data_IF_650008763790
#
_entry.id   IF_650008763790
#
_cell.length_a   1.000
_cell.length_b   1.000
_cell.length_c   1.000
_cell.angle_alpha   90.00
_cell.angle_beta   90.00
_cell.angle_gamma   90.00
#
_symmetry.space_group_name_H-M   'P 1'
#
loop_
_entity.id
_entity.type
_entity.pdbx_description
1 polymer ?
#
# COMPACT_ATOMS: atom_id res chain seq x y z
N UNK A 1 17.03 -17.06 -5.29
CA UNK A 1 16.02 -15.75 -5.02
C UNK A 1 14.66 -16.04 -5.37
N UNK A 2 14.60 -15.75 -6.48
CA UNK A 2 12.85 -15.69 -6.78
C UNK A 2 12.06 -16.88 -6.56
N UNK A 3 12.43 -18.03 -6.04
CA UNK A 3 11.82 -19.14 -5.24
C UNK A 3 10.85 -18.47 -3.79
N UNK A 4 12.29 -17.72 -3.24
CA UNK A 4 11.88 -17.23 -1.65
C UNK A 4 10.67 -16.43 -1.64
N UNK A 5 10.90 -15.32 -3.08
CA UNK A 5 10.63 -14.33 -2.94
C UNK A 5 8.93 -14.71 -3.57
N UNK A 6 8.60 -15.55 -4.08
CA UNK A 6 7.53 -16.20 -4.18
C UNK A 6 6.78 -17.11 -3.39
N UNK A 7 7.93 -17.54 -2.24
CA UNK A 7 6.77 -18.50 -0.95
C UNK A 7 6.41 -17.41 0.00
N UNK A 8 7.13 -15.93 -0.08
CA UNK A 8 6.53 -14.98 0.96
C UNK A 8 5.03 -14.60 0.17
N UNK A 9 5.06 -13.74 -1.39
CA UNK A 9 4.16 -13.26 -1.36
C UNK A 9 2.99 -14.48 -1.81
N UNK A 10 2.73 -15.60 -1.69
CA UNK A 10 1.84 -16.86 -2.02
C UNK A 10 1.41 -16.91 -0.27
N UNK A 11 2.46 -16.81 0.43
CA UNK A 11 2.20 -16.61 2.05
C UNK A 11 1.09 -15.65 2.64
N UNK A 12 1.34 -14.34 1.89
CA UNK A 12 0.59 -13.22 2.19
C UNK A 12 -0.60 -13.18 1.44
N UNK A 13 -0.61 -13.51 0.54
CA UNK A 13 -1.84 -13.93 -0.57
C UNK A 13 -3.04 -14.23 0.01
N UNK A 14 -2.44 -15.71 0.03
CA UNK A 14 -2.69 -17.19 0.04
C UNK A 14 -3.77 -17.47 0.87
N UNK A 15 -2.80 -17.25 1.97
CA UNK A 15 -3.12 -17.44 3.55
C UNK A 15 -4.16 -16.60 3.74
N UNK A 16 -4.33 -15.00 2.89
CA UNK A 16 -5.59 -14.00 3.20
C UNK A 16 -6.70 -14.79 2.63
N UNK A 17 -6.52 -15.63 1.24
CA UNK A 17 -7.95 -16.14 1.17
C UNK A 17 -7.92 -15.67 -0.71
N UNK A 18 -6.43 -14.89 -0.89
CA UNK A 18 -7.04 -14.27 -2.00
C UNK A 18 -6.23 -14.88 -3.18
N UNK A 19 -6.35 -15.42 -4.22
CA UNK A 19 -5.96 -15.75 -5.73
C UNK A 19 -5.05 -14.55 -6.68
N UNK A 20 -3.73 -15.05 -6.13
CA UNK A 20 -2.81 -13.50 -6.80
C UNK A 20 -3.00 -13.20 -8.20
N UNK A 21 -3.58 -14.19 -8.94
CA UNK A 21 -3.83 -14.25 -10.67
C UNK A 21 -4.65 -13.16 -10.90
N UNK A 22 -5.65 -12.61 -9.97
CA UNK A 22 -6.69 -11.53 -10.15
C UNK A 22 -6.04 -10.30 -10.00
N UNK A 23 -4.77 -10.12 -9.17
CA UNK A 23 -4.01 -8.79 -9.29
C UNK A 23 -2.71 -8.49 -10.42
N UNK A 24 -2.48 -7.49 -10.27
CA UNK A 24 -1.30 -6.79 -10.46
C UNK A 24 0.09 -6.77 -9.72
N UNK A 25 1.48 -7.44 -10.40
CA UNK A 25 2.14 -7.48 -9.60
C UNK A 25 2.92 -5.93 -9.29
N UNK A 26 3.35 -5.15 -8.40
CA UNK A 26 3.92 -4.17 -8.32
C UNK A 26 5.02 -4.41 -7.71
N UNK A 27 6.34 -4.31 -8.54
CA UNK A 27 7.80 -4.25 -8.22
C UNK A 27 8.28 -3.07 -7.84
N UNK A 28 9.16 -2.79 -7.06
CA UNK A 28 9.90 -1.73 -6.45
C UNK A 28 11.22 -2.24 -6.14
N UNK A 29 11.80 -1.33 -5.64
CA UNK A 29 13.24 -1.49 -5.29
C UNK A 29 14.25 -1.54 -6.09
N UNK A 30 15.29 -1.47 -5.49
CA UNK A 30 16.58 -1.12 -6.44
C UNK A 30 16.57 -2.69 -7.26
N UNK A 31 16.18 -3.83 -6.73
CA UNK A 31 16.51 -4.76 -7.21
C UNK A 31 14.88 -5.48 -7.72
N UNK A 32 14.04 -4.77 -7.46
CA UNK A 32 12.45 -5.24 -8.02
C UNK A 32 12.21 -5.40 -8.87
N UNK A 33 12.19 -4.57 -10.17
CA UNK A 33 12.61 -4.51 -11.61
C UNK A 33 13.19 -6.39 -12.44
N UNK A 34 14.30 -6.67 -12.12
CA UNK A 34 15.17 -7.66 -12.34
C UNK A 34 14.31 -9.04 -12.17
N UNK A 35 13.56 -8.43 -11.50
CA UNK A 35 12.59 -10.34 -10.60
C UNK A 35 11.12 -10.15 -10.95
N UNK A 36 10.51 -9.24 -11.71
CA UNK A 36 9.14 -9.41 -12.03
C UNK A 36 9.00 -10.10 -12.52
N UNK A 37 8.79 -10.06 -14.31
CA UNK A 37 8.26 -11.08 -14.72
C UNK A 37 8.61 -12.53 -14.17
N UNK A 38 9.58 -13.37 -13.72
CA UNK A 38 9.78 -14.61 -13.25
C UNK A 38 8.75 -14.38 -12.05
N UNK A 39 8.61 -13.20 -11.27
CA UNK A 39 7.83 -13.67 -10.05
C UNK A 39 6.34 -13.33 -10.36
N UNK A 40 6.12 -12.60 -11.53
CA UNK A 40 4.72 -12.73 -11.56
C UNK A 40 4.34 -14.06 -12.81
N UNK A 41 5.24 -14.21 -13.45
CA UNK A 41 5.48 -16.05 -14.62
C UNK A 41 4.63 -17.08 -12.92
N UNK A 42 5.76 -16.88 -12.11
CA UNK A 42 5.32 -17.67 -10.85
C UNK A 42 3.89 -17.73 -9.93
N UNK A 43 3.09 -16.69 -9.95
CA UNK A 43 2.09 -16.38 -9.17
C UNK A 43 1.38 -16.40 -10.89
N UNK A 44 1.56 -17.04 -11.42
CA UNK A 44 1.20 -16.64 -12.91
C UNK A 44 -0.50 -15.68 -12.76
N UNK A 45 0.29 -14.47 -13.18
CA UNK A 45 0.16 -13.31 -13.32
C UNK A 45 0.23 -12.71 -14.17
N UNK A 46 -0.35 -12.09 -15.07
CA UNK A 46 -0.69 -11.49 -16.86
C UNK A 46 0.09 -10.10 -16.90
N UNK A 47 -0.28 -9.23 -15.41
CA UNK A 47 0.21 -8.13 -15.11
C UNK A 47 1.34 -7.70 -14.64
N UNK A 48 2.11 -7.16 -14.33
CA UNK A 48 3.05 -6.23 -13.41
C UNK A 48 3.15 -4.74 -13.97
N UNK A 49 3.51 -3.80 -12.90
CA UNK A 49 3.96 -2.95 -12.60
C UNK A 49 5.43 -2.37 -12.21
N UNK A 50 5.97 -1.46 -12.85
CA UNK A 50 7.24 -0.93 -12.41
C UNK A 50 7.12 0.65 -12.17
N UNK A 51 7.15 1.17 -10.63
CA UNK A 51 6.51 2.58 -11.25
C UNK A 51 7.50 3.86 -11.42
N UNK A 52 7.57 4.94 -11.91
CA UNK A 52 8.50 5.75 -12.31
C UNK A 52 9.83 5.79 -11.44
N UNK A 53 9.33 6.05 -10.00
CA UNK A 53 10.55 5.73 -8.91
C UNK A 53 10.52 4.68 -8.24
N UNK A 54 10.13 3.41 -9.03
CA UNK A 54 10.31 2.07 -8.42
C UNK A 54 11.81 1.76 -7.73
N UNK A 55 12.94 2.19 -7.90
CA UNK A 55 13.97 2.08 -7.25
C UNK A 55 13.89 2.58 -6.03
N UNK A 56 13.69 3.83 -5.80
CA UNK A 56 13.13 4.28 -4.47
C UNK A 56 11.41 4.96 -3.77
N UNK A 57 10.95 4.05 -4.12
CA UNK A 57 9.35 4.50 -3.96
C UNK A 57 8.94 4.43 -2.71
N UNK A 58 10.03 3.79 -1.65
CA UNK A 58 10.14 3.83 0.15
C UNK A 58 10.52 5.45 -0.05
N UNK A 59 11.08 5.87 -0.30
CA UNK A 59 11.33 7.36 0.38
C UNK A 59 10.33 7.80 -0.24
N UNK A 60 10.30 8.08 -1.53
CA UNK A 60 9.03 8.35 -1.95
C UNK A 60 7.90 8.30 -1.42
N UNK A 61 7.42 7.38 -0.49
CA UNK A 61 6.20 6.98 0.11
C UNK A 61 6.42 7.96 1.31
N UNK A 62 7.67 7.78 2.14
CA UNK A 62 7.60 8.93 3.04
C UNK A 62 7.73 10.82 2.81
N UNK A 63 8.20 10.56 1.23
CA UNK A 63 8.02 12.32 1.31
C UNK A 63 6.36 12.70 0.64
N UNK A 64 5.79 11.73 0.10
CA UNK A 64 4.27 12.31 0.28
C UNK A 64 3.24 11.54 1.25
N UNK A 65 3.64 10.74 2.36
CA UNK A 65 2.78 10.49 3.57
C UNK A 65 2.28 12.18 3.84
N UNK A 66 0.94 11.78 4.73
CA UNK A 66 0.43 12.90 5.04
C UNK A 66 1.19 12.95 6.79
N UNK A 67 1.56 13.77 7.26
CA UNK A 67 1.49 13.97 8.48
C UNK A 67 0.34 13.00 9.42
N UNK A 68 0.70 12.31 10.25
CA UNK A 68 -0.39 11.56 11.52
C UNK A 68 -0.10 11.30 12.58
N UNK A 69 -0.71 10.96 13.53
CA UNK A 69 -0.47 10.17 14.89
C UNK A 69 -1.85 9.48 14.98
N UNK A 70 -1.22 8.18 15.63
CA UNK A 70 -2.46 7.29 16.34
C UNK A 70 -2.10 7.48 17.84
N UNK A 71 -3.04 7.76 18.71
CA UNK A 71 -3.44 7.73 20.44
C UNK A 71 -3.91 6.36 20.74
N UNK A 72 -3.57 5.97 21.65
CA UNK A 72 -4.38 5.16 21.93
C UNK A 72 -4.63 5.07 23.60
N UNK A 73 -5.72 4.86 24.02
CA UNK A 73 -5.84 4.76 25.77
C UNK A 73 -6.20 3.59 26.01
N UNK A 74 -5.71 2.65 26.67
CA UNK A 74 -6.60 1.39 27.13
C UNK A 74 -7.45 1.43 28.14
N UNK A 75 -8.58 0.60 28.29
CA UNK A 75 -9.94 0.88 29.16
C UNK A 75 -10.59 -0.31 28.57
N UNK A 76 -10.36 -1.61 29.64
CA UNK A 76 -10.88 -2.49 29.48
C UNK A 76 -12.25 -2.79 30.86
N UNK A 77 -13.64 -2.29 29.96
CA UNK A 77 -14.28 -2.70 30.77
C UNK A 77 -16.07 -3.34 29.87
N UNK A 78 -16.70 -3.32 30.67
CA UNK A 78 -18.46 -3.94 29.78
C UNK A 78 -18.57 -2.34 28.74
N UNK A 79 -18.75 -2.60 28.04
CA UNK A 79 -19.34 -1.52 26.43
C UNK A 79 -20.61 -0.60 27.35
N UNK A 80 -21.55 -1.29 27.30
CA UNK A 80 -22.86 -0.72 28.01
C UNK A 80 -23.00 0.05 30.04
N UNK A 81 -21.91 -0.71 30.73
CA UNK A 81 -21.93 0.24 31.49
C UNK A 81 -20.68 1.18 31.78
N UNK A 82 -20.06 1.31 30.80
CA UNK A 82 -19.22 2.53 30.38
C UNK A 82 -20.17 4.12 30.20
N UNK A 83 -19.27 5.13 30.90
CA UNK A 83 -20.17 6.73 30.58
C UNK A 83 -19.76 7.45 30.01
N UNK A 84 -21.02 7.39 28.53
CA UNK A 84 -20.28 8.05 27.48
C UNK A 84 -19.38 9.79 28.10
N UNK A 85 -20.13 10.08 28.66
CA UNK A 85 -19.00 11.37 29.27
C UNK A 85 -17.86 11.30 29.36
N UNK A 86 -17.66 10.36 30.30
CA UNK A 86 -16.31 10.35 30.40
C UNK A 86 -15.14 9.69 29.30
N UNK A 87 -15.94 8.78 28.59
CA UNK A 87 -15.17 8.25 27.16
C UNK A 87 -14.72 9.69 26.37
N UNK A 88 -16.18 10.68 26.20
CA UNK A 88 -15.83 11.36 25.77
C UNK A 88 -14.36 12.56 26.34
N UNK A 89 -14.88 12.86 27.21
CA UNK A 89 -13.41 13.51 27.87
C UNK A 89 -12.06 12.75 27.53
N UNK A 90 -12.03 11.86 27.83
CA UNK A 90 -10.82 10.87 27.37
C UNK A 90 -10.58 11.13 25.70
N UNK A 91 -10.91 10.99 24.60
CA UNK A 91 -11.22 11.51 23.55
C UNK A 91 -10.77 12.69 23.39
N UNK A 92 -10.90 14.17 23.56
CA UNK A 92 -10.78 15.00 23.61
C UNK A 92 -9.60 15.54 24.34
N UNK A 93 -8.53 14.46 25.66
CA UNK A 93 -7.83 14.45 26.26
C UNK A 93 -6.42 14.04 25.12
N UNK A 94 -6.73 12.78 24.42
CA UNK A 94 -6.22 12.38 23.64
C UNK A 94 -5.98 13.27 22.32
N UNK A 95 -7.08 14.02 21.60
CA UNK A 95 -7.03 14.96 20.75
C UNK A 95 -6.16 16.12 21.10
N UNK A 96 -5.95 16.33 22.06
CA UNK A 96 -5.18 17.46 22.76
C UNK A 96 -3.54 17.08 22.57
N UNK A 97 -3.61 15.96 23.19
CA UNK A 97 -2.11 15.70 22.93
C UNK A 97 -1.42 15.09 21.14
N UNK A 98 -2.51 14.57 20.96
CA UNK A 98 -2.17 14.46 19.22
C UNK A 98 -2.35 15.64 18.26
N UNK A 99 -3.22 16.89 18.60
CA UNK A 99 -2.57 18.07 17.83
C UNK A 99 -1.61 18.62 18.53
N UNK A 100 -1.19 18.46 19.63
CA UNK A 100 0.62 19.23 20.67
C UNK A 100 1.42 18.67 19.63
N UNK A 101 1.37 17.14 19.59
CA UNK A 101 2.70 16.63 19.15
C UNK A 101 2.80 17.19 17.40
N UNK A 102 1.93 17.40 17.06
CA UNK A 102 1.90 17.54 15.77
C UNK A 102 2.11 19.43 14.88
N UNK A 103 1.95 20.23 16.40
CA UNK A 103 2.00 21.62 15.64
C UNK A 103 3.08 22.16 15.12
N UNK A 104 4.05 21.03 15.27
CA UNK A 104 5.26 21.61 14.62
C UNK A 104 5.10 20.94 13.05
N UNK A 105 4.42 20.44 12.29
CA UNK A 105 4.73 19.56 11.14
C UNK A 105 3.19 19.55 10.76
N UNK A 106 2.23 20.84 11.29
CA UNK A 106 1.43 20.94 10.35
C UNK A 106 0.83 22.27 10.50
N UNK A 107 0.43 23.13 9.37
CA UNK A 107 -0.21 24.53 9.04
C UNK A 107 -1.61 24.80 10.07
N UNK A 108 -1.84 23.46 9.54
CA UNK A 108 -4.08 23.39 9.76
C UNK A 108 -4.32 22.33 10.47
N UNK A 109 -5.50 22.73 11.14
CA UNK A 109 -5.94 21.58 12.19
C UNK A 109 -6.50 20.28 11.50
N UNK A 110 -5.88 19.18 11.96
CA UNK A 110 -5.99 17.69 11.77
C UNK A 110 -7.21 17.21 11.73
N UNK A 111 -7.28 16.77 10.46
CA UNK A 111 -9.03 15.90 10.44
C UNK A 111 -8.66 14.91 11.53
N UNK A 112 -9.70 14.99 12.35
CA UNK A 112 -9.63 13.89 13.68
C UNK A 112 -10.86 12.80 13.60
N UNK A 113 -10.47 11.04 13.64
CA UNK A 113 -11.53 10.25 14.00
C UNK A 113 -10.85 9.80 14.80
N UNK A 114 -12.08 9.36 16.00
CA UNK A 114 -12.08 8.62 17.31
C UNK A 114 -13.08 7.39 16.72
N UNK A 115 -12.94 6.32 17.57
CA UNK A 115 -13.48 5.04 17.50
C UNK A 115 -12.95 3.84 18.56
N UNK A 116 -13.27 3.09 18.77
CA UNK A 116 -12.95 1.59 20.07
C UNK A 116 -12.71 0.18 19.59
N UNK A 117 -11.78 -0.15 20.11
CA UNK A 117 -11.20 -1.30 20.05
C UNK A 117 -12.48 -2.41 20.73
N UNK A 118 -13.14 -3.27 20.18
CA UNK A 118 -14.20 -4.00 20.78
C UNK A 118 -14.47 -5.32 20.40
N UNK A 119 -14.55 -6.28 21.63
CA UNK A 119 -14.47 -7.77 21.47
C UNK A 119 -15.74 -8.27 22.23
N UNK A 120 -15.94 -9.38 22.35
CA UNK A 120 -16.94 -10.26 23.13
C UNK A 120 -16.10 -10.71 24.20
N UNK A 121 -16.55 -10.31 25.50
CA UNK A 121 -15.90 -10.41 26.70
C UNK A 121 -14.93 -12.05 26.90
N UNK A 122 -13.63 -12.16 26.71
CA UNK A 122 -12.99 -13.74 26.44
C UNK A 122 -12.56 -13.57 25.51
N UNK A 123 -12.66 -13.12 23.99
CA UNK A 123 -11.54 -13.15 22.52
C UNK A 123 -10.90 -12.66 22.79
N UNK A 124 -9.63 -12.44 22.27
CA UNK A 124 -8.09 -12.63 22.24
C UNK A 124 -8.29 -11.37 21.14
N UNK A 125 -9.23 -11.16 20.24
CA UNK A 125 -9.23 -10.22 18.80
C UNK A 125 -10.46 -9.21 18.93
N UNK A 126 -9.68 -7.45 18.71
CA UNK A 126 -10.69 -6.62 18.46
C UNK A 126 -11.25 -6.26 16.97
N UNK A 127 -12.59 -5.81 17.26
CA UNK A 127 -12.90 -4.94 16.01
C UNK A 127 -13.29 -3.77 15.88
N UNK A 128 -12.68 -2.92 15.06
CA UNK A 128 -12.49 -1.27 15.16
C UNK A 128 -13.71 -0.63 14.92
N UNK A 129 -14.38 -0.26 16.10
CA UNK A 129 -15.70 0.20 15.68
C UNK A 129 -15.71 1.96 15.57
N UNK A 130 -16.03 2.92 14.97
CA UNK A 130 -16.18 4.59 14.80
C UNK A 130 -16.83 4.98 15.91
N UNK A 131 -16.58 5.63 17.00
CA UNK A 131 -16.94 6.41 17.74
C UNK A 131 -17.79 7.37 17.27
N UNK A 132 -19.42 7.33 17.51
CA UNK A 132 -20.37 8.89 17.49
C UNK A 132 -20.96 9.37 18.22
N UNK A 133 -20.93 8.78 19.54
CA UNK A 133 -21.08 9.52 21.04
C UNK A 133 -22.37 8.63 21.67
N UNK A 134 -22.80 6.91 20.89
CA UNK A 134 -23.82 6.41 21.75
C UNK A 134 -23.52 4.98 21.83
N UNK A 135 -23.47 4.58 22.99
CA UNK A 135 -22.66 2.97 23.08
C UNK A 135 -23.86 2.38 22.62
N UNK A 136 -24.71 2.68 22.56
CA UNK A 136 -26.01 1.53 21.99
C UNK A 136 -25.93 1.25 20.54
N UNK A 137 -25.75 2.17 19.98
CA UNK A 137 -25.23 1.71 18.24
C UNK A 137 -24.19 1.71 18.14
N UNK A 138 -22.61 2.18 18.70
CA UNK A 138 -21.84 1.54 18.39
C UNK A 138 -21.79 -0.12 18.96
N UNK A 139 -22.72 -0.79 19.70
CA UNK A 139 -22.49 -2.13 19.57
C UNK A 139 -23.67 -2.76 18.71
N UNK A 140 -24.47 -2.06 18.26
CA UNK A 140 -25.31 -2.46 17.13
C UNK A 140 -24.26 -2.48 16.04
N UNK A 141 -23.06 -1.36 16.10
CA UNK A 141 -22.69 -1.70 15.01
C UNK A 141 -21.51 -2.85 14.87
N UNK A 142 -21.29 -2.72 15.97
CA UNK A 142 -19.95 -4.18 16.24
C UNK A 142 -20.66 -5.55 16.31
N UNK A 143 -21.82 -5.65 16.10
CA UNK A 143 -22.55 -6.94 15.91
C UNK A 143 -22.82 -6.65 14.48
N UNK A 144 -22.93 -5.82 13.45
CA UNK A 144 -22.91 -6.33 12.46
C UNK A 144 -21.49 -6.34 11.95
N UNK A 145 -20.44 -5.56 12.68
CA UNK A 145 -19.12 -5.59 12.01
C UNK A 145 -18.50 -7.30 11.93
N UNK A 146 -18.82 -7.51 12.99
CA UNK A 146 -18.92 -8.65 13.67
C UNK A 146 -19.32 -10.40 12.52
N UNK A 147 -20.74 -9.83 12.15
CA UNK A 147 -21.21 -11.18 11.24
C UNK A 147 -20.84 -10.81 10.11
N UNK A 148 -20.36 -9.43 9.58
CA UNK A 148 -19.59 -9.29 8.40
C UNK A 148 -18.22 -9.71 8.20
N UNK A 149 -17.92 -10.18 8.96
CA UNK A 149 -16.19 -10.29 9.59
C UNK A 149 -16.21 -11.69 9.36
N UNK A 150 -16.69 -12.60 10.21
CA UNK A 150 -16.78 -13.93 10.74
C UNK A 150 -18.26 -14.68 10.59
N UNK A 151 -19.35 -14.12 10.02
CA UNK A 151 -20.55 -15.14 9.62
C UNK A 151 -21.81 -15.13 10.87
N UNK A 152 -21.35 -14.78 12.06
CA UNK A 152 -22.23 -14.67 13.02
C UNK A 152 -21.76 -13.92 14.14
N UNK A 153 -22.96 -13.71 14.96
CA UNK A 153 -23.38 -12.97 16.06
C UNK A 153 -22.93 -13.85 17.04
N UNK A 154 -22.79 -13.67 18.34
CA UNK A 154 -22.89 -13.84 19.52
C UNK A 154 -23.60 -13.32 20.41
N UNK A 155 -24.73 -13.42 21.33
CA UNK A 155 -25.14 -13.43 22.73
C UNK A 155 -24.21 -12.86 23.75
N UNK A 156 -23.26 -12.36 23.46
CA UNK A 156 -22.14 -12.35 24.72
C UNK A 156 -21.96 -10.51 24.94
N UNK A 157 -21.95 -10.38 26.14
CA UNK A 157 -21.20 -8.71 26.18
C UNK A 157 -20.62 -8.33 25.52
N UNK A 158 -20.47 -6.64 24.96
CA UNK A 158 -19.12 -6.82 24.29
C UNK A 158 -18.65 -5.81 25.24
N UNK A 159 -17.27 -5.95 25.45
CA UNK A 159 -16.26 -5.65 26.02
C UNK A 159 -15.31 -4.40 25.25
N UNK A 160 -15.23 -2.98 25.54
CA UNK A 160 -14.84 -2.14 25.40
C UNK A 160 -12.73 -2.49 25.78
N UNK A 161 -12.07 -2.16 24.81
CA UNK A 161 -10.59 -2.55 25.27
C UNK A 161 -10.02 -1.40 24.81
N UNK A 162 -9.82 -0.29 24.15
CA UNK A 162 -8.41 0.88 23.60
C UNK A 162 -10.18 1.98 23.05
N UNK A 163 -9.95 2.85 23.55
CA UNK A 163 -10.03 3.94 22.88
C UNK A 163 -8.78 4.61 21.51
N UNK A 164 -9.69 5.04 20.93
CA UNK A 164 -8.46 5.26 19.83
C UNK A 164 -8.84 6.60 18.91
N UNK A 165 -7.69 7.60 18.52
CA UNK A 165 -7.90 8.89 18.21
C UNK A 165 -6.36 8.80 16.86
N UNK A 166 -7.24 9.09 15.69
CA UNK A 166 -6.48 9.34 14.32
C UNK A 166 -6.57 10.23 14.13
N UNK A 167 -5.43 11.30 13.71
CA UNK A 167 -5.39 12.83 13.58
C UNK A 167 -4.54 12.92 12.17
N UNK A 168 -5.01 13.24 10.99
CA UNK A 168 -4.37 13.40 9.80
C UNK A 168 -4.12 15.17 9.12
N UNK A 169 -3.03 15.19 9.15
CA UNK A 169 -2.37 16.86 8.70
C UNK A 169 -3.05 16.59 7.02
N UNK A 170 -2.70 18.06 6.65
CA UNK A 170 -2.99 18.11 4.98
C UNK A 170 -1.93 17.03 3.98
N UNK A 171 -2.09 16.67 2.76
CA UNK A 171 -1.37 16.12 2.61
C UNK A 171 -0.60 16.72 1.39
N UNK A 172 0.80 16.62 1.59
CA UNK A 172 1.79 17.18 0.81
C UNK A 172 1.92 17.36 -0.49
N UNK A 173 1.84 19.22 -1.03
CA UNK A 173 1.67 18.48 -2.57
C UNK A 173 2.13 17.74 -3.08
N UNK A 174 1.98 16.58 -4.04
CA UNK A 174 3.05 16.18 -5.01
C UNK A 174 2.08 15.96 -6.09
N UNK A 175 2.68 15.73 -7.14
CA UNK A 175 2.54 15.49 -8.59
C UNK A 175 3.32 14.52 -9.22
N UNK A 176 2.97 13.22 -9.96
CA UNK A 176 3.88 12.37 -10.92
C UNK A 176 4.04 13.14 -11.88
N UNK A 177 5.19 13.11 -12.51
CA UNK A 177 5.29 13.93 -13.90
C UNK A 177 4.89 13.27 -15.52
N UNK A 178 4.30 13.96 -15.85
CA UNK A 178 3.40 13.44 -17.31
C UNK A 178 4.19 13.82 -18.26
N UNK A 179 5.05 12.74 -18.75
CA UNK A 179 5.35 12.50 -19.66
C UNK A 179 4.94 12.90 -21.31
N UNK A 180 5.56 14.03 -21.55
CA UNK A 180 4.96 14.48 -22.67
C UNK A 180 6.17 13.59 -23.41
N UNK A 181 5.86 13.46 -25.11
CA UNK A 181 6.35 13.00 -26.02
C UNK A 181 7.09 14.26 -27.02
N UNK A 182 7.17 15.19 -26.70
CA UNK A 182 7.51 16.42 -27.17
C UNK A 182 9.12 16.03 -26.74
N UNK A 183 10.37 16.97 -27.71
CA UNK A 183 12.06 16.78 -27.73
C UNK A 183 12.32 15.68 -27.07
N UNK A 184 12.27 13.84 -27.29
CA UNK A 184 13.24 13.32 -27.57
C UNK A 184 13.12 12.79 -28.80
N UNK A 185 14.94 13.17 -29.07
CA UNK A 185 15.14 12.19 -30.15
C UNK A 185 15.47 10.68 -30.11
N UNK A 186 15.53 10.00 -31.09
CA UNK A 186 15.91 8.87 -30.60
C UNK A 186 16.48 8.25 -29.77
N UNK A 187 16.15 7.55 -28.34
CA UNK A 187 16.94 7.23 -27.41
C UNK A 187 18.22 6.21 -28.33
N UNK A 188 19.43 6.15 -28.35
CA UNK A 188 20.55 5.54 -28.54
C UNK A 188 20.29 3.76 -27.77
N UNK A 189 20.04 3.27 -28.14
CA UNK A 189 19.39 1.70 -27.83
C UNK A 189 21.10 0.77 -28.03
N UNK A 190 21.51 0.50 -26.39
CA UNK A 190 22.92 -0.27 -26.47
C UNK A 190 22.30 -1.57 -26.66
N UNK A 191 23.36 -2.57 -27.52
CA UNK A 191 23.43 -3.76 -27.15
C UNK A 191 24.70 -4.09 -26.30
N UNK A 192 24.05 -5.18 -25.47
CA UNK A 192 24.96 -5.51 -24.76
C UNK A 192 25.14 -7.24 -24.58
N UNK A 193 26.11 -7.99 -24.52
CA UNK A 193 26.31 -9.76 -24.17
C UNK A 193 26.15 -9.49 -22.57
N UNK A 194 25.24 -10.17 -22.52
CA UNK A 194 24.93 -10.75 -21.02
C UNK A 194 24.86 -12.42 -21.00
N UNK A 195 25.40 -12.55 -19.51
CA UNK A 195 25.36 -14.46 -19.29
C UNK A 195 23.96 -15.14 -19.26
N UNK A 196 23.82 -15.85 -20.15
CA UNK A 196 22.90 -16.82 -20.11
C UNK A 196 21.57 -16.50 -21.40
N UNK A 197 21.89 -15.27 -22.07
CA UNK A 197 21.64 -15.07 -23.53
C UNK A 197 22.56 -15.23 -24.59
N UNK A 198 22.10 -15.91 -25.79
CA UNK A 198 22.55 -16.33 -26.53
C UNK A 198 22.99 -15.16 -27.74
N UNK A 199 22.03 -13.80 -27.92
CA UNK A 199 21.56 -13.15 -28.11
C UNK A 199 22.28 -11.88 -27.34
N UNK A 200 22.23 -10.06 -27.97
CA UNK A 200 22.66 -9.24 -27.82
C UNK A 200 21.22 -8.62 -27.33
N UNK A 201 21.38 -8.33 -25.66
CA UNK A 201 20.29 -7.62 -25.31
C UNK A 201 20.13 -6.47 -25.31
N UNK A 202 18.91 -5.75 -25.70
CA UNK A 202 18.81 -4.22 -25.83
C UNK A 202 18.52 -3.91 -24.36
N UNK A 203 19.53 -2.45 -24.42
CA UNK A 203 19.56 -1.34 -23.24
C UNK A 203 18.55 -0.10 -23.67
N UNK A 204 17.47 0.01 -22.59
CA UNK A 204 16.53 1.00 -22.96
C UNK A 204 17.10 2.09 -21.85
N UNK A 205 17.62 3.29 -21.68
CA UNK A 205 17.71 4.23 -20.75
C UNK A 205 16.60 4.77 -20.33
N UNK A 206 15.76 4.51 -19.01
CA UNK A 206 14.12 4.61 -18.93
C UNK A 206 14.38 6.29 -19.04
N UNK A 207 15.12 6.92 -18.78
CA UNK A 207 14.98 8.75 -19.04
C UNK A 207 14.47 9.29 -20.14
N UNK A 208 15.12 8.24 -21.48
CA UNK A 208 14.77 8.08 -22.54
C UNK A 208 13.18 7.89 -23.01
N UNK A 209 12.49 7.08 -22.68
CA UNK A 209 11.59 6.52 -23.05
C UNK A 209 10.00 7.53 -22.77
N UNK A 210 9.11 7.72 -24.15
CA UNK A 210 8.16 7.75 -24.69
C UNK A 210 6.73 7.17 -23.73
N UNK A 211 5.65 8.36 -23.72
CA UNK A 211 4.72 7.94 -23.36
C UNK A 211 4.18 6.75 -24.55
N UNK A 212 3.49 5.45 -24.17
CA UNK A 212 2.84 4.79 -25.38
C UNK A 212 4.00 4.00 -25.63
N UNK A 213 5.43 4.20 -25.10
CA UNK A 213 6.41 3.51 -26.31
C UNK A 213 6.29 1.94 -25.62
N UNK A 214 6.19 0.82 -26.19
CA UNK A 214 6.62 -0.46 -26.29
C UNK A 214 7.55 -1.14 -26.09
N UNK A 215 8.27 -1.75 -25.40
CA UNK A 215 9.58 -2.65 -25.41
C UNK A 215 9.35 -4.27 -25.63
N UNK A 216 9.90 -4.88 -25.79
CA UNK A 216 9.48 -6.42 -26.39
C UNK A 216 10.35 -6.79 -25.31
N UNK A 217 10.57 -7.65 -24.23
CA UNK A 217 11.51 -8.98 -24.08
C UNK A 217 12.08 -9.33 -24.93
N UNK A 218 13.36 -10.19 -24.90
CA UNK A 218 14.11 -9.87 -23.86
C UNK A 218 15.46 -8.72 -24.01
N UNK A 219 14.95 -7.81 -22.90
CA UNK A 219 15.19 -6.25 -22.73
C UNK A 219 15.35 -5.95 -21.77
N UNK A 220 16.66 -4.68 -21.03
CA UNK A 220 16.87 -4.17 -20.11
C UNK A 220 16.51 -2.50 -20.29
N UNK A 221 15.57 -1.87 -18.65
CA UNK A 221 15.23 -0.64 -18.84
C UNK A 221 16.22 -0.71 -17.87
N UNK A 222 17.16 0.47 -17.91
CA UNK A 222 17.89 0.65 -17.03
C UNK A 222 17.59 2.55 -16.65
N UNK A 223 17.86 2.63 -15.14
CA UNK A 223 17.90 4.10 -14.59
C UNK A 223 19.25 3.72 -13.49
N UNK A 224 19.14 5.18 -13.17
CA UNK A 224 20.56 5.17 -11.64
C UNK A 224 19.82 4.64 -10.94
N UNK A 225 18.97 4.30 -10.26
CA UNK A 225 18.47 3.82 -8.50
C UNK A 225 17.62 2.23 -9.26
N UNK A 226 17.60 1.50 -9.74
CA UNK A 226 17.54 0.34 -10.31
C UNK A 226 17.32 -0.11 -11.92
N UNK A 227 16.98 -1.67 -12.13
CA UNK A 227 17.00 -1.89 -13.55
C UNK A 227 16.00 -3.22 -13.40
N UNK A 228 14.80 -2.89 -14.94
CA UNK A 228 14.27 -3.52 -14.97
C UNK A 228 14.58 -4.43 -16.29
N UNK A 229 14.30 -6.00 -15.77
CA UNK A 229 14.37 -7.18 -16.61
C UNK A 229 12.96 -7.16 -17.52
N UNK A 230 12.79 -7.21 -18.80
CA UNK A 230 11.58 -7.43 -19.47
C UNK A 230 11.60 -9.04 -20.33
N UNK A 231 11.52 -9.92 -19.54
CA UNK A 231 11.27 -11.18 -20.00
C UNK A 231 11.20 -11.56 -21.45
N UNK A 232 11.03 -12.71 -22.13
CA UNK A 232 10.82 -13.26 -23.20
C UNK A 232 9.53 -13.98 -22.98
N UNK A 233 8.48 -13.33 -24.01
CA UNK A 233 7.28 -13.33 -23.83
C UNK A 233 6.54 -12.72 -22.92
N UNK A 234 7.36 -11.44 -22.17
CA UNK A 234 6.42 -10.18 -22.31
C UNK A 234 6.89 -9.01 -23.01
N UNK A 235 6.30 -8.07 -22.72
CA UNK A 235 6.17 -6.68 -22.75
C UNK A 235 6.35 -5.34 -21.92
N UNK A 236 6.95 -4.36 -22.03
CA UNK A 236 6.80 -3.17 -21.18
C UNK A 236 5.91 -1.94 -21.94
N UNK A 237 4.98 -1.76 -21.59
CA UNK A 237 4.47 -0.30 -22.18
C UNK A 237 4.07 0.75 -20.83
N UNK A 238 5.18 1.79 -21.77
CA UNK A 238 5.41 3.62 -20.67
C UNK A 238 4.26 4.06 -20.91
N UNK A 239 3.35 3.67 -19.74
CA UNK A 239 2.33 4.95 -19.22
C UNK A 239 2.26 6.65 -19.14
N UNK A 240 1.42 7.60 -19.24
CA UNK A 240 1.95 8.89 -19.25
C UNK A 240 1.91 9.25 -18.19
N UNK A 241 2.66 8.22 -17.24
CA UNK A 241 3.27 8.97 -16.03
C UNK A 241 4.27 8.23 -15.55
N UNK A 242 5.35 7.44 -16.92
CA UNK A 242 6.21 6.53 -16.92
C UNK A 242 6.70 5.36 -15.78
N UNK A 243 4.90 5.14 -15.37
CA UNK A 243 5.47 3.36 -15.18
C UNK A 243 5.45 2.35 -16.03
N UNK A 244 6.09 1.59 -15.94
CA UNK A 244 6.42 0.39 -17.06
C UNK A 244 5.19 -0.59 -16.84
N UNK A 245 4.33 -0.41 -17.55
CA UNK A 245 3.22 -1.66 -17.57
C UNK A 245 3.69 -2.62 -18.19
N UNK A 246 3.86 -3.37 -17.49
CA UNK A 246 4.70 -5.08 -18.29
C UNK A 246 3.22 -5.89 -18.53
N UNK A 247 3.10 -6.69 -19.61
CA UNK A 247 1.91 -7.68 -19.80
C UNK A 247 2.58 -8.54 -20.38
N UNK A 248 2.11 -9.79 -20.07
CA UNK A 248 2.49 -10.84 -20.67
C UNK A 248 1.97 -11.65 -21.99
N UNK A 249 2.46 -11.64 -22.94
CA UNK A 249 2.48 -12.02 -24.49
C UNK A 249 0.95 -13.25 -24.75
#
# INVERSE_FOLDING_TARGET
ANEHMVRALQTISVQRGFDPQNFSLICFGGAGGLHVCALADALKMRRAIVPIYGGVLSALGMLVAEPSRELSHSCIQDLLSSDEKKLENLFLELEAHGIKAMQQEINTRPLVKRSLDLRYKGQSFTLNIAWDGALKNIEQMFHKRHEKTYGHKLEMPVELVNLRVSLKGEKPPFALPVLNNKNKGSAEIKNIKAYGFDDLLEVHQRENLLSGQTITGPALIVEKVSTTFVDAGWRARVDGWGNLLLLLR
#
